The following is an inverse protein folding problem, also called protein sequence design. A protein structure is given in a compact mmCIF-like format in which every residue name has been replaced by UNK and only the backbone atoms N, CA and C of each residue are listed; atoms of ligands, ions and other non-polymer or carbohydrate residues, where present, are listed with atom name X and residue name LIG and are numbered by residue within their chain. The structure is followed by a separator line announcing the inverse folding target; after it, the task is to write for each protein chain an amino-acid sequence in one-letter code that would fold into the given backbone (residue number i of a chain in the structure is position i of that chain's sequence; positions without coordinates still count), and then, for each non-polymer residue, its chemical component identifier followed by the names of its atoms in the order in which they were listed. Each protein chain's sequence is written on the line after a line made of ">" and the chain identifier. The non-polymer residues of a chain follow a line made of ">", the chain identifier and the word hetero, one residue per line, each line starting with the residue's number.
data_IF_938484738949
#
_entry.id   IF_938484738949
#
_cell.length_a   1.000
_cell.length_b   1.000
_cell.length_c   1.000
_cell.angle_alpha   90.00
_cell.angle_beta   90.00
_cell.angle_gamma   90.00
#
_symmetry.space_group_name_H-M   'P 1'
#
loop_
_entity.id
_entity.type
_entity.pdbx_description
1 polymer ?
#
# COMPACT_ATOMS: atom_id res chain seq x y z
N UNK A 1 30.58 3.88 -16.12
CA UNK A 1 29.38 4.42 -16.94
C UNK A 1 28.28 4.80 -15.90
N UNK A 2 28.15 5.84 -15.48
CA UNK A 2 27.20 6.83 -14.26
C UNK A 2 26.03 6.67 -14.80
N UNK A 3 24.67 5.52 -14.18
CA UNK A 3 23.78 5.16 -14.28
C UNK A 3 22.91 6.53 -13.80
N UNK A 4 22.42 7.12 -14.51
CA UNK A 4 21.62 8.44 -14.48
C UNK A 4 20.27 7.92 -13.50
N UNK A 5 19.52 7.64 -12.97
CA UNK A 5 18.12 7.54 -12.71
C UNK A 5 17.27 8.46 -13.28
N UNK A 6 16.60 8.31 -14.11
CA UNK A 6 15.66 8.86 -14.38
C UNK A 6 15.14 9.66 -13.77
N UNK A 7 14.78 10.77 -13.23
CA UNK A 7 13.98 11.99 -12.97
C UNK A 7 12.47 12.05 -13.21
N UNK A 8 11.68 11.84 -13.01
CA UNK A 8 10.18 12.23 -13.38
C UNK A 8 9.28 11.13 -14.13
N UNK A 9 8.66 10.47 -13.21
CA UNK A 9 7.62 9.25 -13.20
C UNK A 9 6.86 10.43 -12.68
N UNK A 10 6.10 11.44 -13.38
CA UNK A 10 4.86 12.00 -12.54
C UNK A 10 4.00 10.82 -12.01
N UNK A 11 3.74 11.46 -10.66
CA UNK A 11 2.41 9.88 -10.06
C UNK A 11 1.14 10.50 -10.27
N UNK A 12 0.94 8.91 -11.00
CA UNK A 12 -0.24 8.57 -11.22
C UNK A 12 -1.22 8.44 -10.27
N UNK A 13 -2.05 9.65 -10.23
CA UNK A 13 -2.69 10.03 -9.49
C UNK A 13 -3.74 8.93 -9.14
N UNK A 14 -3.56 7.65 -8.70
CA UNK A 14 -5.38 6.98 -7.93
C UNK A 14 -5.72 7.95 -7.29
N UNK A 15 -7.29 8.20 -7.41
CA UNK A 15 -8.27 8.90 -6.57
C UNK A 15 -8.32 8.45 -5.14
N UNK A 16 -7.73 6.84 -5.20
CA UNK A 16 -7.84 6.63 -3.73
C UNK A 16 -6.42 6.87 -2.95
N UNK A 17 -5.56 7.31 -2.67
CA UNK A 17 -4.73 7.76 -2.52
C UNK A 17 -4.53 9.20 -1.94
N UNK A 18 -5.44 9.82 -1.90
CA UNK A 18 -5.81 11.46 -1.88
C UNK A 18 -5.50 12.19 -0.47
N UNK A 19 -5.90 11.12 0.34
CA UNK A 19 -5.08 11.81 1.61
C UNK A 19 -3.81 11.70 2.05
N UNK A 20 -3.16 10.84 1.11
CA UNK A 20 -1.51 10.75 1.28
C UNK A 20 -0.79 11.48 0.53
N UNK A 21 -1.93 11.84 -0.59
CA UNK A 21 -0.93 12.85 -1.31
C UNK A 21 -1.12 14.17 -1.13
N UNK A 22 -1.69 14.65 0.12
CA UNK A 22 -2.39 15.74 0.83
C UNK A 22 -1.29 15.90 1.84
N UNK A 23 -1.27 14.70 2.50
CA UNK A 23 0.33 14.66 3.68
C UNK A 23 1.76 14.91 2.52
N UNK A 24 1.56 14.38 1.49
CA UNK A 24 3.14 14.88 0.56
C UNK A 24 2.86 16.37 0.43
N UNK A 25 2.36 16.83 -0.30
CA UNK A 25 1.92 18.09 -0.70
C UNK A 25 2.65 19.19 0.50
N UNK A 26 2.57 18.68 1.83
CA UNK A 26 2.28 19.75 3.06
C UNK A 26 4.07 19.07 3.29
N UNK A 27 4.47 18.17 2.32
CA UNK A 27 5.97 17.96 3.46
C UNK A 27 5.73 17.23 4.69
N UNK A 28 4.68 16.09 4.79
CA UNK A 28 4.80 15.63 6.33
C UNK A 28 5.23 13.97 5.98
N UNK A 29 5.20 13.81 4.77
CA UNK A 29 5.61 12.44 4.37
C UNK A 29 6.74 12.39 2.76
N UNK A 30 7.69 11.38 3.09
CA UNK A 30 8.74 11.41 1.94
C UNK A 30 7.95 10.72 0.12
N UNK A 31 8.73 11.18 -0.75
CA UNK A 31 8.58 10.57 -1.77
C UNK A 31 8.57 9.13 -1.91
N UNK A 32 9.24 8.71 -0.83
CA UNK A 32 9.25 7.07 -1.14
C UNK A 32 8.05 6.07 0.00
N UNK A 33 7.59 7.03 0.67
CA UNK A 33 6.19 7.01 1.68
C UNK A 33 5.47 7.05 0.28
N UNK A 34 5.08 7.97 -0.41
CA UNK A 34 4.10 8.00 -1.33
C UNK A 34 4.12 6.89 -2.33
N UNK A 35 5.11 6.66 -2.98
CA UNK A 35 5.16 5.45 -4.13
C UNK A 35 5.28 4.51 -3.83
N UNK A 36 5.50 4.01 -2.35
CA UNK A 36 4.50 2.21 -1.55
C UNK A 36 3.07 2.36 -1.22
N UNK A 37 2.87 3.45 -0.79
CA UNK A 37 1.32 3.70 -0.79
C UNK A 37 0.81 3.68 -2.11
N UNK A 38 1.19 4.02 -3.40
CA UNK A 38 0.81 4.18 -4.36
C UNK A 38 0.78 2.80 -4.86
N UNK A 39 1.88 1.92 -4.79
CA UNK A 39 1.93 0.63 -5.25
C UNK A 39 1.54 -0.29 -4.54
N UNK A 40 1.22 0.08 -2.88
CA UNK A 40 0.26 -0.54 -2.26
C UNK A 40 -1.23 -0.98 -2.36
N UNK A 41 -1.40 0.62 -2.77
CA UNK A 41 -3.62 0.37 -3.25
C UNK A 41 -3.45 -0.19 -4.25
N UNK A 42 -2.61 0.02 -5.57
CA UNK A 42 -2.44 -1.08 -6.84
C UNK A 42 -2.18 -2.69 -6.65
N UNK A 43 -1.71 -2.53 -5.85
CA UNK A 43 -1.60 -4.50 -5.56
C UNK A 43 -2.77 -5.08 -4.97
N UNK A 44 -3.30 -3.83 -3.93
CA UNK A 44 -4.59 -4.12 -3.12
C UNK A 44 -5.90 -4.35 -3.89
N UNK A 45 -5.72 -3.52 -5.26
CA UNK A 45 -7.22 -3.60 -6.27
C UNK A 45 -6.92 -4.53 -7.23
N UNK A 46 -5.48 -4.52 -7.43
CA UNK A 46 -5.70 -5.53 -9.01
C UNK A 46 -5.57 -7.01 -7.75
N UNK A 47 -5.25 -7.62 -6.94
CA UNK A 47 -4.77 -8.54 -6.42
C UNK A 47 -6.02 -9.01 -5.80
N UNK A 48 -6.27 -8.11 -4.82
CA UNK A 48 -7.70 -8.51 -3.13
C UNK A 48 -9.03 -8.36 -4.06
N UNK A 49 -9.68 -6.90 -4.77
CA UNK A 49 -10.56 -6.35 -5.40
C UNK A 49 -10.28 -6.87 -6.70
N UNK A 50 -9.88 -7.36 -7.62
CA UNK A 50 -10.15 -8.09 -8.74
C UNK A 50 -10.06 -6.51 -9.73
N UNK A 51 -9.32 -5.16 -9.65
CA UNK A 51 -9.18 -4.80 -10.36
C UNK A 51 -8.28 -4.66 -11.68
N UNK A 52 -8.14 -4.17 -12.64
CA UNK A 52 -7.64 -4.17 -13.29
C UNK A 52 -6.04 -3.65 -13.64
N UNK A 53 -5.13 -4.94 -13.77
CA UNK A 53 -3.79 -4.03 -13.60
C UNK A 53 -3.48 -2.71 -14.62
N UNK A 54 -3.24 -1.62 -14.76
CA UNK A 54 -2.99 -0.82 -15.28
C UNK A 54 -1.56 -0.55 -16.28
N UNK A 55 -1.04 -1.66 -15.97
CA UNK A 55 0.39 -1.81 -16.54
C UNK A 55 0.33 -2.90 -17.58
N UNK A 56 -0.83 -3.62 -17.31
CA UNK A 56 -0.95 -4.99 -18.51
C UNK A 56 -1.68 -4.27 -19.40
N UNK A 57 -2.14 -3.41 -19.74
CA UNK A 57 -3.12 -2.15 -20.86
C UNK A 57 -1.59 -2.21 -21.41
N UNK A 58 -0.28 -1.77 -20.75
CA UNK A 58 0.77 -0.63 -21.83
C UNK A 58 1.67 -2.05 -22.53
N UNK A 59 1.71 -2.85 -21.73
CA UNK A 59 2.91 -3.96 -22.99
C UNK A 59 2.17 -5.15 -23.92
N UNK A 60 0.48 -4.79 -24.06
CA UNK A 60 0.20 -5.70 -24.96
C UNK A 60 -1.10 -5.18 -25.63
N UNK A 61 -1.36 -5.10 -26.76
CA UNK A 61 -2.18 -3.36 -27.31
C UNK A 61 -3.55 -4.49 -27.63
N UNK A 62 -3.92 -5.68 -26.38
CA UNK A 62 -4.78 -6.66 -26.36
C UNK A 62 -4.43 -7.11 -24.90
N UNK A 63 -5.60 -7.03 -23.87
CA UNK A 63 -5.04 -7.79 -22.89
C UNK A 63 -5.08 -9.12 -22.69
N UNK A 64 -3.83 -9.75 -22.66
CA UNK A 64 -3.64 -11.04 -22.53
C UNK A 64 -3.80 -11.72 -21.21
N UNK A 65 -4.98 -12.83 -21.11
CA UNK A 65 -5.68 -13.55 -20.07
C UNK A 65 -4.40 -13.69 -19.28
N UNK A 66 -3.16 -14.81 -19.77
CA UNK A 66 -2.45 -15.28 -18.77
C UNK A 66 -1.34 -14.08 -17.80
N UNK A 67 -1.00 -12.93 -18.38
CA UNK A 67 -0.32 -11.82 -17.99
C UNK A 67 -1.47 -11.17 -17.11
N UNK A 68 -2.64 -11.40 -17.36
CA UNK A 68 -3.77 -10.59 -16.68
C UNK A 68 -3.39 -11.48 -15.01
N UNK A 69 -3.44 -13.06 -15.56
CA UNK A 69 -3.60 -13.73 -13.99
C UNK A 69 -2.49 -13.54 -13.05
N UNK A 70 -1.06 -13.25 -14.14
CA UNK A 70 0.32 -13.44 -13.61
C UNK A 70 0.32 -12.20 -12.78
N UNK A 71 -0.17 -10.97 -13.38
CA UNK A 71 -0.21 -9.57 -12.50
C UNK A 71 -1.22 -10.10 -11.49
N UNK A 72 -2.10 -10.34 -11.16
CA UNK A 72 -2.56 -10.43 -9.94
C UNK A 72 -1.85 -11.48 -9.08
N UNK A 73 -1.50 -13.00 -9.37
CA UNK A 73 -0.86 -13.79 -8.20
C UNK A 73 0.11 -12.70 -7.66
N UNK A 74 1.16 -11.99 -8.48
CA UNK A 74 2.16 -11.37 -7.91
C UNK A 74 1.73 -10.17 -6.89
N UNK A 75 0.46 -9.52 -7.11
CA UNK A 75 0.10 -8.79 -6.34
C UNK A 75 -0.72 -9.01 -5.30
N UNK A 76 -1.39 -9.98 -5.29
CA UNK A 76 -1.75 -10.64 -4.16
C UNK A 76 -0.70 -11.65 -3.03
N UNK A 77 0.54 -11.66 -3.66
CA UNK A 77 1.98 -11.98 -3.08
C UNK A 77 2.47 -11.11 -2.11
N UNK A 78 2.41 -9.80 -3.00
CA UNK A 78 2.98 -8.24 -2.13
C UNK A 78 1.75 -8.11 -1.26
N UNK A 79 0.74 -8.18 -1.58
CA UNK A 79 0.19 -7.84 -0.06
C UNK A 79 0.04 -8.95 0.70
N UNK A 80 0.13 -10.22 0.64
CA UNK A 80 0.47 -11.13 1.83
C UNK A 80 1.74 -11.07 2.64
N UNK A 81 2.67 -10.62 1.98
CA UNK A 81 4.21 -10.02 2.41
C UNK A 81 3.95 -9.07 3.70
N UNK A 82 2.79 -8.22 2.82
CA UNK A 82 2.85 -6.40 3.91
C UNK A 82 1.79 -7.26 5.05
N UNK A 83 0.83 -7.74 4.83
CA UNK A 83 0.00 -8.39 5.69
C UNK A 83 1.15 -9.19 6.73
N UNK A 84 1.91 -10.06 6.47
CA UNK A 84 2.88 -10.56 7.67
C UNK A 84 4.15 -10.07 8.12
N UNK A 85 4.12 -9.36 7.65
CA UNK A 85 5.18 -8.10 8.10
C UNK A 85 4.90 -7.08 8.95
N UNK A 86 3.89 -6.23 8.49
CA UNK A 86 2.99 -5.15 9.35
C UNK A 86 1.71 -5.53 10.05
N UNK A 87 1.29 -7.16 9.87
CA UNK A 87 0.38 -7.10 10.74
C UNK A 87 -1.15 -6.71 9.72
N UNK A 88 -2.50 -7.71 10.70
CA UNK A 88 -3.85 -7.28 9.86
C UNK A 88 -3.99 -5.82 10.26
N UNK A 89 -3.76 -5.48 11.14
CA UNK A 89 -3.66 -4.12 12.20
C UNK A 89 -3.47 -2.81 11.03
N UNK A 90 -2.43 -2.86 10.55
CA UNK A 90 -1.90 -2.23 9.86
C UNK A 90 -2.31 -2.05 8.52
N UNK A 91 -2.74 -3.58 8.04
CA UNK A 91 -3.83 -3.64 6.60
C UNK A 91 -4.78 -2.55 6.91
N UNK A 92 -5.90 -3.13 7.63
CA UNK A 92 -6.77 -2.67 8.02
C UNK A 92 -6.71 -1.10 7.94
N UNK A 93 -6.27 -0.48 9.14
CA UNK A 93 -5.74 1.37 8.37
C UNK A 93 -5.51 1.20 7.25
N UNK A 94 -4.07 1.08 6.48
CA UNK A 94 -4.12 1.16 5.34
C UNK A 94 -5.29 1.08 4.28
N UNK A 95 -6.03 -0.15 4.35
CA UNK A 95 -7.35 -0.12 3.56
C UNK A 95 -8.38 1.26 3.97
N UNK A 96 -8.54 1.57 4.95
CA UNK A 96 -8.99 2.46 5.24
C UNK A 96 -8.70 3.99 4.61
N UNK A 97 -7.32 4.35 4.81
CA UNK A 97 -6.91 5.42 4.44
C UNK A 97 -6.74 5.62 2.86
N UNK A 98 -6.92 4.30 2.61
CA UNK A 98 -6.17 4.36 0.60
C UNK A 98 -7.10 3.92 -0.44
N UNK A 99 -8.27 3.22 0.18
CA UNK A 99 -9.27 2.25 -0.43
C UNK A 99 -10.76 2.72 0.12
N UNK A 100 -10.76 2.88 1.26
CA UNK A 100 -12.17 3.28 1.63
C UNK A 100 -11.95 5.31 1.53
N UNK A 101 -10.64 5.72 1.59
CA UNK A 101 -10.43 7.32 1.50
C UNK A 101 -11.35 7.87 2.04
N UNK A 102 -11.12 7.58 3.43
CA UNK A 102 -11.97 8.04 4.93
C UNK A 102 -11.13 9.18 5.44
N UNK A 103 -11.42 10.25 5.87
CA UNK A 103 -10.89 11.89 6.14
C UNK A 103 -10.76 11.07 7.88
N UNK A 104 -8.79 11.99 8.47
CA UNK A 104 -8.82 11.37 9.57
C UNK A 104 -9.31 11.84 10.74
N UNK A 105 -10.75 11.94 10.66
CA UNK A 105 -11.61 12.05 11.45
C UNK A 105 -12.99 10.95 11.44
N UNK A 106 -13.05 10.49 10.52
CA UNK A 106 -13.97 9.30 10.08
C UNK A 106 -12.75 7.96 10.50
N UNK A 107 -11.54 8.23 10.37
CA UNK A 107 -11.10 6.47 11.07
C UNK A 107 -10.65 6.80 12.15
N UNK A 108 -10.45 8.51 12.66
CA UNK A 108 -10.63 8.23 14.41
C UNK A 108 -11.76 7.68 14.95
N UNK A 109 -12.72 8.21 14.21
CA UNK A 109 -14.10 7.20 14.94
C UNK A 109 -14.31 5.80 14.30
N UNK A 110 -13.94 5.39 13.46
CA UNK A 110 -13.93 4.05 12.92
C UNK A 110 -12.89 3.35 13.52
N UNK A 111 -11.45 3.57 14.31
CA UNK A 111 -10.88 3.04 15.01
C UNK A 111 -11.02 3.05 16.51
N UNK A 112 -12.20 4.11 16.60
CA UNK A 112 -12.36 4.52 18.48
C UNK A 112 -13.36 3.65 18.55
N UNK A 113 -14.47 3.15 17.60
CA UNK A 113 -15.84 2.68 17.63
C UNK A 113 -15.30 1.23 17.73
N UNK A 114 -13.81 0.31 17.34
CA UNK A 114 -13.90 -0.89 17.72
C UNK A 114 -13.37 -1.38 19.56
N UNK A 115 -13.13 -0.06 19.80
CA UNK A 115 -12.83 0.10 21.05
C UNK A 115 -14.03 0.92 22.29
N UNK A 116 -15.21 0.70 21.58
CA UNK A 116 -16.50 0.68 22.12
C UNK A 116 -16.61 0.30 23.79
N UNK A 117 -16.66 1.48 24.39
CA UNK A 117 -17.00 1.18 26.18
C UNK A 117 -18.37 1.37 26.35
N UNK A 118 -18.80 0.33 26.89
CA UNK A 118 -19.93 0.35 27.48
C UNK A 118 -20.20 1.61 29.05
N UNK A 119 -21.33 2.24 29.39
CA UNK A 119 -21.53 2.64 30.62
C UNK A 119 -22.01 1.67 31.40
N UNK A 120 -21.89 1.97 32.80
CA UNK A 120 -22.25 1.26 33.61
C UNK A 120 -24.13 0.73 33.41
N UNK A 121 -24.69 1.32 32.55
CA UNK A 121 -26.15 0.77 32.02
C UNK A 121 -26.12 0.08 30.73
N UNK A 122 -25.10 -0.40 30.38
CA UNK A 122 -24.62 -0.95 29.17
C UNK A 122 -24.92 -0.08 27.77
N UNK A 123 -25.23 1.33 27.83
CA UNK A 123 -25.01 2.26 26.38
C UNK A 123 -23.53 2.39 26.28
N UNK A 124 -23.53 2.69 24.89
CA UNK A 124 -22.11 2.96 24.51
C UNK A 124 -21.60 4.37 24.59
N UNK A 125 -20.83 4.41 25.35
CA UNK A 125 -20.25 5.51 25.43
C UNK A 125 -19.77 6.49 24.10
N UNK A 126 -20.34 7.14 24.21
CA UNK A 126 -20.04 8.48 23.05
C UNK A 126 -18.78 8.62 22.85
N UNK A 127 -17.60 8.20 22.45
CA UNK A 127 -16.57 9.18 22.15
C UNK A 127 -16.08 9.92 21.15
N UNK A 128 -16.15 11.24 22.20
CA UNK A 128 -15.94 11.98 20.73
C UNK A 128 -14.28 12.55 20.78
N UNK A 129 -13.91 12.33 19.51
CA UNK A 129 -12.67 12.22 19.05
C UNK A 129 -11.97 13.75 19.22
N UNK A 130 -11.01 13.78 20.50
CA UNK A 130 -10.21 14.88 20.67
C UNK A 130 -9.09 14.70 19.97
N UNK A 131 -8.93 16.45 19.50
CA UNK A 131 -7.28 16.55 19.16
C UNK A 131 -6.16 15.44 19.25
N UNK A 132 -5.95 14.99 20.65
CA UNK A 132 -5.09 14.09 20.62
C UNK A 132 -4.93 13.14 20.02
N UNK A 133 -6.14 12.54 20.04
CA UNK A 133 -6.49 11.09 19.37
C UNK A 133 -6.19 11.11 17.40
N UNK A 134 -6.39 12.95 17.34
CA UNK A 134 -6.32 12.50 15.41
C UNK A 134 -4.51 12.94 15.52
N UNK A 135 -3.57 13.11 16.41
CA UNK A 135 -2.63 13.83 16.17
C UNK A 135 -1.75 11.92 16.54
N UNK A 136 -2.36 11.35 17.52
CA UNK A 136 -2.13 10.29 17.54
C UNK A 136 -1.84 8.97 16.59
N UNK A 137 -3.47 9.13 15.72
CA UNK A 137 -3.73 8.77 14.31
C UNK A 137 -2.86 8.77 13.59
N UNK A 138 -2.55 10.14 12.88
CA UNK A 138 -1.58 10.88 12.59
C UNK A 138 0.20 10.15 12.13
N UNK A 139 0.28 10.50 13.47
CA UNK A 139 2.25 9.57 13.82
C UNK A 139 1.61 8.10 13.91
N UNK A 140 1.24 7.81 13.62
CA UNK A 140 0.63 5.99 13.89
C UNK A 140 0.78 6.13 12.09
N UNK A 141 -0.23 6.79 11.31
CA UNK A 141 -0.19 6.43 10.05
C UNK A 141 1.23 6.55 9.06
N UNK A 142 1.97 7.99 9.53
CA UNK A 142 2.89 8.47 9.12
C UNK A 142 4.11 6.97 9.20
N UNK A 143 4.46 6.20 10.70
CA UNK A 143 5.46 5.77 10.76
C UNK A 143 5.00 4.32 9.98
N UNK A 144 3.76 3.98 9.91
CA UNK A 144 2.79 2.58 9.23
C UNK A 144 3.22 2.96 7.80
N UNK A 145 3.36 4.18 6.97
CA UNK A 145 3.85 4.20 5.76
C UNK A 145 5.38 4.20 5.48
N UNK A 146 6.13 4.72 6.23
CA UNK A 146 7.45 4.54 6.86
C UNK A 146 7.82 3.20 6.70
N UNK A 147 7.34 2.35 7.40
CA UNK A 147 7.07 0.96 7.32
C UNK A 147 7.23 0.15 5.87
N UNK A 148 5.71 0.35 5.38
CA UNK A 148 5.02 0.18 3.94
C UNK A 148 6.48 1.03 2.85
N UNK A 149 7.23 1.93 2.79
CA UNK A 149 8.61 2.08 2.19
C UNK A 149 9.43 0.94 2.55
N UNK A 150 9.77 0.67 3.38
CA UNK A 150 11.06 -0.02 3.47
C UNK A 150 10.67 -1.17 3.34
N UNK A 151 9.65 -1.79 3.68
CA UNK A 151 8.96 -3.26 3.13
C UNK A 151 9.32 -3.58 1.95
N UNK A 152 8.61 -2.71 0.79
CA UNK A 152 8.35 -2.16 -0.22
C UNK A 152 9.71 -2.23 -1.16
N UNK A 153 11.01 -1.88 -0.56
CA UNK A 153 12.38 -1.44 -0.66
C UNK A 153 13.00 -2.96 -0.44
N UNK A 154 12.89 -3.66 0.25
CA UNK A 154 13.19 -4.95 0.33
C UNK A 154 13.02 -5.83 -0.30
N UNK A 155 11.15 -6.06 -1.01
CA UNK A 155 10.91 -6.78 -1.80
C UNK A 155 11.63 -6.59 -3.11
N UNK A 156 12.13 -5.33 -3.27
CA UNK A 156 12.96 -5.15 -4.91
C UNK A 156 14.03 -5.12 -4.88
N UNK A 157 14.52 -5.16 -3.41
CA UNK A 157 15.97 -5.59 -3.34
C UNK A 157 15.99 -7.15 -3.95
N UNK A 158 15.28 -8.17 -2.92
CA UNK A 158 15.19 -9.50 -2.92
C UNK A 158 14.68 -10.13 -4.58
N UNK A 159 14.06 -9.00 -4.66
CA UNK A 159 13.69 -9.78 -6.27
C UNK A 159 14.76 -9.22 -7.67
N UNK A 160 15.54 -8.20 -6.97
CA UNK A 160 16.82 -7.60 -8.01
C UNK A 160 18.16 -9.35 -7.70
N UNK A 161 18.15 -9.86 -6.76
CA UNK A 161 18.35 -11.22 -6.27
C UNK A 161 18.08 -12.47 -6.81
N UNK A 162 16.58 -12.23 -6.97
CA UNK A 162 16.29 -13.66 -7.86
C UNK A 162 15.80 -13.54 -8.84
N UNK A 163 16.15 -12.53 -10.01
CA UNK A 163 16.60 -11.98 -11.11
C UNK A 163 17.54 -12.39 -12.03
N UNK A 164 18.78 -12.28 -10.98
CA UNK A 164 19.87 -12.17 -11.33
C UNK A 164 20.71 -13.92 -10.72
N UNK A 165 20.02 -14.50 -10.17
CA UNK A 165 20.51 -15.52 -9.74
C UNK A 165 19.78 -16.79 -10.81
N UNK A 166 20.72 -16.90 -11.82
CA UNK A 166 20.93 -17.88 -13.04
C UNK A 166 20.90 -19.21 -12.73
N UNK A 167 21.42 -19.15 -11.71
CA UNK A 167 22.56 -20.61 -11.29
C UNK A 167 21.74 -21.50 -11.29
N UNK A 168 20.39 -21.80 -10.73
CA UNK A 168 19.51 -22.90 -10.81
C UNK A 168 18.25 -22.84 -11.66
N UNK A 169 18.81 -22.55 -13.07
CA UNK A 169 18.30 -23.02 -14.41
C UNK A 169 18.75 -23.61 -14.94
N UNK A 170 18.30 -24.90 -15.86
CA UNK A 170 19.06 -26.15 -16.11
C UNK A 170 19.60 -25.00 -17.30
N UNK A 171 20.98 -25.41 -17.62
CA UNK A 171 21.82 -24.74 -18.78
C UNK A 171 20.84 -25.21 -20.35
N UNK A 172 19.60 -26.45 -20.38
CA UNK A 172 19.30 -26.50 -21.16
C UNK A 172 18.02 -25.46 -22.14
N UNK A 173 17.78 -24.38 -20.89
CA UNK A 173 16.51 -23.07 -20.80
C UNK A 173 17.38 -21.81 -21.34
N UNK A 174 18.53 -21.98 -21.43
CA UNK A 174 19.68 -20.96 -21.47
C UNK A 174 19.82 -20.64 -23.20
N UNK A 175 19.05 -20.62 -23.96
CA UNK A 175 18.82 -20.34 -25.37
C UNK A 175 19.07 -19.15 -25.94
#
# INVERSE_FOLDING_TARGET
>A
MEVRLKKNGKPHYSLRVGAVYALHKVGSISDAQLRAAEDWARDYETGILGGKDPQASKQCGKPDAEYAILSRLAAVDRCHYIEEHLGKVSERILITVMIECLSLNEMALALALVKQKFDKDGQPIKKVVGKNDMVRLAGKIDLLLEQLAEAYAKMHEARDDLITDWSSVPAAIQT
#
